data_IF_970415429540
#
_entry.id   IF_970415429540
#
_cell.length_a   1.000
_cell.length_b   1.000
_cell.length_c   1.000
_cell.angle_alpha   90.00
_cell.angle_beta   90.00
_cell.angle_gamma   90.00
#
_symmetry.space_group_name_H-M   'P 1'
#
loop_
_entity.id
_entity.type
_entity.pdbx_description
1 polymer ?
#
# COMPACT_ATOMS: atom_id res chain seq x y z
N UNK A 1 -5.20 6.10 9.53
CA UNK A 1 -5.78 5.28 10.17
C UNK A 1 -5.96 3.92 9.94
N UNK A 2 -5.76 3.15 11.13
CA UNK A 2 -5.62 1.61 10.84
C UNK A 2 -7.42 0.90 10.47
N UNK A 3 -7.38 0.69 9.77
CA UNK A 3 -8.54 0.00 9.59
C UNK A 3 -8.29 -1.55 9.97
N UNK A 4 -8.94 -2.20 10.48
CA UNK A 4 -8.71 -3.61 10.44
C UNK A 4 -9.80 -4.27 9.49
N UNK A 5 -9.08 -4.69 8.41
CA UNK A 5 -10.00 -5.40 7.82
C UNK A 5 -9.41 -7.09 7.44
N UNK A 6 -10.76 -7.70 7.89
CA UNK A 6 -10.43 -9.12 7.71
C UNK A 6 -11.61 -9.64 6.49
N UNK A 7 -10.69 -10.86 5.77
CA UNK A 7 -10.93 -11.57 4.45
C UNK A 7 -12.43 -11.63 5.01
N UNK A 8 -13.32 -11.08 4.03
CA UNK A 8 -14.76 -11.41 4.05
C UNK A 8 -14.74 -12.35 2.75
N UNK A 9 -13.84 -13.68 2.83
CA UNK A 9 -15.03 -14.61 1.74
C UNK A 9 -15.73 -15.37 2.61
N UNK A 10 -16.78 -15.75 2.20
CA UNK A 10 -17.33 -16.58 2.78
C UNK A 10 -17.31 -17.69 2.50
N UNK A 11 -16.47 -18.04 1.07
CA UNK A 11 -15.86 -19.67 1.38
C UNK A 11 -14.76 -20.25 1.72
N UNK A 12 -14.19 -19.24 2.72
CA UNK A 12 -12.95 -19.53 3.25
C UNK A 12 -13.52 -20.05 4.57
N UNK A 13 -14.56 -20.51 4.81
CA UNK A 13 -15.43 -21.14 6.08
C UNK A 13 -15.74 -22.61 5.26
N UNK A 14 -15.87 -22.50 4.35
CA UNK A 14 -17.58 -23.57 4.09
C UNK A 14 -16.88 -24.96 2.83
N UNK A 15 -15.36 -24.59 2.21
CA UNK A 15 -14.59 -25.28 1.61
C UNK A 15 -13.27 -25.72 1.86
N UNK A 16 -12.71 -25.54 2.88
CA UNK A 16 -11.02 -25.66 3.93
C UNK A 16 -11.40 -26.91 4.76
N UNK A 17 -11.01 -28.11 4.24
CA UNK A 17 -10.86 -29.38 5.18
C UNK A 17 -10.62 -28.58 7.04
N UNK A 18 -11.33 -28.80 7.93
CA UNK A 18 -11.22 -28.78 9.17
C UNK A 18 -9.72 -29.31 9.87
N UNK A 19 -8.56 -28.57 10.02
CA UNK A 19 -7.40 -28.74 10.49
C UNK A 19 -8.18 -29.55 12.09
N UNK A 20 -8.65 -30.61 12.31
CA UNK A 20 -8.86 -30.42 13.71
C UNK A 20 -7.39 -30.63 14.27
N UNK A 21 -7.55 -29.48 15.12
CA UNK A 21 -6.85 -29.20 16.65
C UNK A 21 -8.03 -29.29 17.17
N UNK A 22 -8.52 -30.02 18.07
CA UNK A 22 -8.26 -30.77 19.30
C UNK A 22 -7.54 -29.56 20.50
N UNK A 23 -7.92 -28.03 19.99
CA UNK A 23 -8.06 -27.52 20.85
C UNK A 23 -9.64 -27.16 21.38
N UNK A 24 -9.77 -27.00 22.52
CA UNK A 24 -10.96 -26.68 23.33
C UNK A 24 -10.48 -24.98 23.15
N UNK A 25 -11.52 -24.36 22.16
CA UNK A 25 -11.82 -23.10 22.12
C UNK A 25 -12.95 -22.65 22.36
N UNK A 26 -12.92 -22.34 24.02
CA UNK A 26 -14.06 -22.37 23.93
C UNK A 26 -14.62 -21.04 24.22
N UNK A 27 -14.23 -20.17 23.39
CA UNK A 27 -14.36 -18.73 23.15
C UNK A 27 -13.44 -18.16 21.43
N UNK A 28 -14.19 -17.50 20.66
CA UNK A 28 -13.91 -17.14 19.74
C UNK A 28 -14.09 -15.65 20.07
N UNK A 29 -12.92 -14.72 20.46
CA UNK A 29 -12.97 -13.20 20.57
C UNK A 29 -12.66 -13.02 19.44
N UNK A 30 -14.00 -12.59 18.94
CA UNK A 30 -14.29 -11.25 18.08
C UNK A 30 -14.14 -9.49 19.30
N UNK A 31 -13.35 -9.34 18.06
CA UNK A 31 -13.33 -7.88 18.27
C UNK A 31 -14.29 -6.69 17.79
N UNK A 32 -15.46 -6.19 18.95
CA UNK A 32 -16.38 -5.80 18.68
C UNK A 32 -15.92 -4.67 17.45
N UNK A 33 -16.12 -4.31 16.20
CA UNK A 33 -15.64 -3.34 15.42
C UNK A 33 -16.34 -2.62 15.93
N UNK A 34 -15.48 -1.13 15.88
CA UNK A 34 -16.28 0.17 16.30
C UNK A 34 -17.30 0.44 15.44
N UNK A 35 -18.53 0.91 16.08
CA UNK A 35 -19.47 1.56 15.16
C UNK A 35 -19.38 2.61 13.91
N UNK A 36 -18.00 2.82 13.66
CA UNK A 36 -17.97 3.89 13.01
C UNK A 36 -18.14 3.29 11.50
N UNK A 37 -19.23 3.96 10.96
CA UNK A 37 -19.37 3.66 9.55
C UNK A 37 -18.21 4.27 8.46
N UNK A 38 -17.33 3.10 8.46
CA UNK A 38 -16.38 3.28 7.81
C UNK A 38 -16.66 3.08 6.26
N UNK A 39 -17.24 4.01 5.25
CA UNK A 39 -17.25 3.94 4.00
C UNK A 39 -15.89 4.19 3.00
N UNK A 40 -15.61 2.95 3.24
CA UNK A 40 -14.63 2.69 1.96
C UNK A 40 -15.39 2.49 0.68
N UNK A 41 -15.13 3.41 -0.30
CA UNK A 41 -15.40 3.50 -1.82
C UNK A 41 -15.25 2.03 -2.29
N UNK A 42 -15.96 1.38 -2.95
CA UNK A 42 -16.22 -0.14 -3.88
C UNK A 42 -15.10 -0.02 -4.44
N UNK A 43 -14.36 0.67 -4.97
CA UNK A 43 -12.91 1.05 -5.78
C UNK A 43 -12.37 1.89 -5.36
N UNK A 44 -11.14 2.38 -5.21
CA UNK A 44 -10.01 3.21 -5.36
C UNK A 44 -8.93 3.06 -6.44
N UNK A 45 -8.54 3.99 -6.61
CA UNK A 45 -6.69 4.03 -7.39
C UNK A 45 -6.51 5.10 -6.89
N UNK A 46 -4.92 4.77 -6.40
CA UNK A 46 -4.23 5.58 -6.06
C UNK A 46 -2.81 5.51 -6.80
N UNK A 47 -2.30 4.32 -7.21
CA UNK A 47 -1.18 4.44 -8.29
C UNK A 47 -1.26 3.90 -9.52
N UNK A 48 -1.33 4.51 -10.93
CA UNK A 48 -1.36 4.23 -12.14
C UNK A 48 0.55 3.49 -12.65
N UNK A 49 0.92 2.71 -13.14
CA UNK A 49 1.61 2.80 -13.97
C UNK A 49 1.51 1.94 -15.26
N UNK A 50 2.48 2.62 -16.49
CA UNK A 50 2.44 1.94 -17.79
C UNK A 50 3.96 1.49 -18.04
N UNK A 51 4.33 0.05 -19.01
CA UNK A 51 5.21 -0.54 -19.12
C UNK A 51 5.71 -1.36 -18.13
N UNK A 52 6.80 -2.39 -17.79
CA UNK A 52 7.62 -3.08 -17.03
C UNK A 52 8.26 -2.69 -15.95
N UNK A 53 6.99 -2.11 -14.39
CA UNK A 53 7.58 -1.77 -13.41
C UNK A 53 6.90 -2.06 -12.26
N UNK A 54 7.40 -2.56 -11.03
CA UNK A 54 7.23 -3.48 -10.07
C UNK A 54 6.64 -2.68 -8.88
N UNK A 55 5.79 -3.05 -8.34
CA UNK A 55 6.07 -2.68 -6.64
C UNK A 55 6.54 -3.66 -6.06
N UNK A 56 7.71 -3.04 -5.29
CA UNK A 56 8.01 -3.78 -4.21
C UNK A 56 8.00 -3.32 -3.01
N UNK A 57 7.55 -2.41 -2.74
CA UNK A 57 6.59 -2.07 -1.34
C UNK A 57 5.52 -1.17 -1.17
N UNK A 58 4.63 -1.49 -0.55
CA UNK A 58 3.91 -0.05 0.00
C UNK A 58 4.07 -0.22 1.37
N UNK A 59 4.19 0.38 2.18
CA UNK A 59 4.11 0.30 3.66
C UNK A 59 4.29 1.59 4.11
N UNK A 60 3.65 1.47 5.64
CA UNK A 60 3.93 2.40 6.44
C UNK A 60 5.75 2.46 6.86
N UNK A 61 6.02 4.07 6.98
CA UNK A 61 7.24 4.27 7.60
C UNK A 61 7.52 3.81 9.05
N UNK A 62 9.04 3.66 9.06
CA UNK A 62 9.29 3.11 10.65
C UNK A 62 8.49 4.13 11.73
N UNK A 63 8.46 5.09 12.01
CA UNK A 63 8.48 6.61 12.72
C UNK A 63 6.70 6.93 12.58
N UNK A 64 6.30 5.74 11.78
CA UNK A 64 4.71 6.08 11.59
C UNK A 64 4.58 7.33 10.96
N UNK A 65 4.98 8.08 10.61
CA UNK A 65 4.56 9.54 10.02
C UNK A 65 4.20 10.07 8.39
N UNK A 66 4.72 8.73 7.65
CA UNK A 66 3.40 8.77 6.37
C UNK A 66 3.82 7.29 5.91
N UNK A 67 3.52 7.34 4.44
CA UNK A 67 3.94 5.74 3.68
C UNK A 67 5.02 6.11 2.98
N UNK A 68 5.26 5.05 2.96
CA UNK A 68 6.40 4.30 1.43
C UNK A 68 5.93 3.78 0.71
N UNK A 69 6.43 4.50 -0.62
CA UNK A 69 6.00 3.38 -2.11
C UNK A 69 7.45 3.12 -2.64
N UNK A 70 7.41 1.72 -3.12
CA UNK A 70 9.09 1.66 -3.65
C UNK A 70 8.28 0.60 -4.98
N UNK A 71 9.32 1.53 -5.95
CA UNK A 71 9.36 0.94 -7.38
C UNK A 71 10.38 0.38 -7.86
N UNK A 72 10.39 -0.72 -8.84
CA UNK A 72 11.19 -0.89 -9.63
C UNK A 72 11.13 -1.13 -11.04
N UNK A 73 11.98 -0.34 -12.04
CA UNK A 73 11.71 -0.16 -13.71
C UNK A 73 12.62 -1.06 -14.08
N UNK A 74 12.12 -2.38 -14.15
CA UNK A 74 12.54 -3.83 -14.84
C UNK A 74 12.72 -3.15 -16.74
N UNK A 75 12.19 -2.50 -17.31
CA UNK A 75 12.17 -1.93 -18.59
C UNK A 75 13.62 -1.33 -18.93
N UNK A 76 14.36 -1.33 -20.46
CA UNK A 76 15.24 -0.84 -20.66
C UNK A 76 15.28 1.04 -20.98
N UNK A 77 14.38 1.28 -20.90
CA UNK A 77 13.53 2.49 -21.27
C UNK A 77 12.64 2.95 -19.83
N UNK A 78 12.41 4.85 -19.84
CA UNK A 78 12.21 5.15 -18.85
C UNK A 78 10.79 4.56 -18.71
N UNK A 79 9.71 4.73 -17.39
CA UNK A 79 8.66 4.27 -17.14
C UNK A 79 7.51 5.49 -16.39
N UNK A 80 6.40 6.18 -17.11
CA UNK A 80 5.84 6.68 -16.35
C UNK A 80 5.24 5.75 -15.11
N UNK A 81 4.87 6.97 -14.26
CA UNK A 81 4.07 6.66 -12.73
C UNK A 81 2.95 8.02 -13.00
N UNK A 82 2.02 7.25 -12.48
CA UNK A 82 0.90 8.64 -11.96
C UNK A 82 0.66 7.99 -10.16
N UNK A 83 0.30 9.50 -9.50
CA UNK A 83 -0.28 9.01 -8.44
C UNK A 83 -1.34 9.96 -8.12
N UNK A 84 -2.72 9.10 -7.41
CA UNK A 84 -3.34 9.97 -6.91
C UNK A 84 -3.82 9.89 -5.68
N UNK A 85 -4.51 11.11 -4.87
CA UNK A 85 -4.73 10.94 -3.20
C UNK A 85 -3.65 11.14 -2.56
N UNK A 86 -2.58 11.69 -3.04
CA UNK A 86 -1.85 12.10 -2.37
C UNK A 86 -1.64 13.40 -2.37
N UNK A 87 -1.00 14.01 -1.13
CA UNK A 87 -0.86 15.54 -0.67
C UNK A 87 0.25 15.98 -1.42
N UNK A 88 1.76 15.17 -0.86
CA UNK A 88 2.73 15.30 -0.99
C UNK A 88 3.68 14.12 -1.09
N UNK A 89 4.58 14.37 -2.04
CA UNK A 89 5.51 13.71 -2.48
C UNK A 89 7.02 13.87 -2.24
N UNK A 90 8.18 13.09 -1.72
CA UNK A 90 9.35 13.59 -1.38
C UNK A 90 10.24 12.03 -1.62
N UNK A 91 11.55 12.09 -2.44
CA UNK A 91 12.16 11.13 -2.84
C UNK A 91 12.59 10.76 -1.36
N UNK A 92 13.43 9.03 -0.70
CA UNK A 92 14.30 8.97 0.04
C UNK A 92 15.09 7.51 -0.38
N UNK A 93 15.77 7.26 0.12
CA UNK A 93 16.51 5.80 -0.10
C UNK A 93 15.84 4.83 0.35
N UNK A 94 16.68 3.87 0.26
CA UNK A 94 16.03 2.61 0.92
C UNK A 94 16.15 2.50 2.55
N UNK A 95 17.10 3.23 2.92
CA UNK A 95 16.95 3.20 4.39
C UNK A 95 15.96 4.45 5.27
N UNK A 96 14.35 4.45 4.39
CA UNK A 96 13.67 5.29 4.67
C UNK A 96 14.69 7.19 5.19
N UNK A 97 15.59 7.58 4.31
CA UNK A 97 15.93 8.49 4.64
C UNK A 97 15.30 9.63 3.45
N UNK A 98 14.84 10.43 3.97
CA UNK A 98 14.26 11.35 3.09
C UNK A 98 15.35 12.43 2.41
N UNK A 99 15.59 12.92 0.97
CA UNK A 99 16.35 13.02 0.14
C UNK A 99 15.40 14.45 -0.92
N UNK A 100 16.15 15.39 -0.83
CA UNK A 100 15.25 17.00 -1.65
C UNK A 100 14.23 17.29 -0.71
N UNK A 101 13.58 18.04 -1.58
CA UNK A 101 12.50 19.07 -1.26
C UNK A 101 10.97 17.95 -1.36
N UNK A 102 10.44 18.44 -0.23
CA UNK A 102 8.87 17.70 -0.36
C UNK A 102 8.28 18.21 -1.65
N UNK A 103 7.06 17.58 -2.36
CA UNK A 103 6.71 18.43 -3.54
C UNK A 103 5.09 18.32 -3.39
N UNK A 104 4.54 19.09 -3.00
CA UNK A 104 3.05 19.41 -2.80
C UNK A 104 2.14 19.09 -3.81
N UNK A 105 1.22 18.01 -3.72
CA UNK A 105 0.22 17.95 -4.98
C UNK A 105 -0.91 17.95 -4.82
N UNK A 106 -1.46 18.83 -5.95
CA UNK A 106 -2.65 18.85 -6.32
C UNK A 106 -3.47 18.33 -7.14
N UNK A 107 -4.23 17.13 -7.27
CA UNK A 107 -4.56 16.68 -8.05
C UNK A 107 -3.69 15.12 -8.60
N UNK A 108 -2.98 15.01 -8.99
CA UNK A 108 -2.24 13.54 -9.45
C UNK A 108 -0.72 14.49 -9.80
N UNK A 109 0.28 13.44 -9.04
CA UNK A 109 1.91 13.13 -9.14
C UNK A 109 2.26 12.50 -10.25
N UNK A 110 3.47 13.43 -11.10
CA UNK A 110 3.76 12.60 -12.52
C UNK A 110 5.25 12.28 -12.01
N UNK A 111 5.83 11.34 -12.49
CA UNK A 111 6.86 11.31 -12.53
C UNK A 111 7.76 9.69 -13.63
N UNK A 112 8.33 9.86 -13.93
CA UNK A 112 9.46 8.65 -15.22
C UNK A 112 10.23 7.99 -13.81
N UNK A 113 10.09 6.70 -13.87
CA UNK A 113 11.01 5.65 -12.97
C UNK A 113 12.10 5.62 -14.35
N UNK A 114 13.69 5.77 -14.00
CA UNK A 114 14.35 5.59 -14.99
C UNK A 114 14.58 4.04 -15.06
N UNK A 115 14.97 3.90 -16.32
CA UNK A 115 15.42 2.34 -16.90
C UNK A 115 16.25 1.78 -16.10
N UNK A 116 16.16 0.47 -14.93
CA UNK A 116 16.66 -0.23 -14.19
C UNK A 116 17.08 0.54 -13.11
N UNK A 117 16.31 1.29 -12.64
CA UNK A 117 16.09 2.28 -11.40
C UNK A 117 15.50 1.58 -10.43
N UNK A 118 15.52 1.65 -9.04
CA UNK A 118 14.87 1.48 -8.03
C UNK A 118 14.55 2.91 -7.64
N UNK A 119 13.11 3.45 -7.10
CA UNK A 119 12.47 4.69 -7.18
C UNK A 119 11.89 4.48 -5.63
N UNK A 120 12.08 4.92 -4.42
CA UNK A 120 11.48 4.79 -3.44
C UNK A 120 10.60 6.46 -3.08
N UNK A 121 9.31 6.19 -2.50
CA UNK A 121 9.10 8.05 -2.39
C UNK A 121 8.06 7.68 -0.74
N UNK A 122 8.71 8.89 -0.73
CA UNK A 122 7.57 9.08 0.97
C UNK A 122 6.22 9.60 0.69
N UNK A 123 5.26 9.35 1.17
CA UNK A 123 3.95 9.96 0.34
C UNK A 123 3.63 10.38 1.94
N UNK A 124 2.43 11.31 2.33
CA UNK A 124 1.55 11.25 3.46
C UNK A 124 0.49 10.58 4.03
#
# INVERSE_FOLDING_TARGET
MLVAFDSVDPHKFFEGRPAVQNADLSELFYRDTPQTEVNLPLRAEGVFVDGDVVFSAYKRKEDRSGYVLRMYNLSSDPAPIELSGVSSVRKMTLAEVSVGKVQFVDGVYRQEIPAKRIVTLELD
#
